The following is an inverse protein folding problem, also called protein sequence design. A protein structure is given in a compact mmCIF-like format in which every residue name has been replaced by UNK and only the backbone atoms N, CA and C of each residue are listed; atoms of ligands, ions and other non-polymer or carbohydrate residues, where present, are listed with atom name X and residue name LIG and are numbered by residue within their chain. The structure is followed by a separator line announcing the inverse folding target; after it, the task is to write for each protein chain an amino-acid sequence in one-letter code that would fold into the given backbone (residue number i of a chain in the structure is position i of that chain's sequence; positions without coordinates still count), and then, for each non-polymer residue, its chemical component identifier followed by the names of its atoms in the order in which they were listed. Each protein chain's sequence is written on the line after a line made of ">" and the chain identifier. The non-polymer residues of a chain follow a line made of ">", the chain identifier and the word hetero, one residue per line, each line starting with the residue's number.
data_IF_369268183665
#
_entry.id   IF_369268183665
#
_cell.length_a   1.000
_cell.length_b   1.000
_cell.length_c   1.000
_cell.angle_alpha   90.00
_cell.angle_beta   90.00
_cell.angle_gamma   90.00
#
_symmetry.space_group_name_H-M   'P 1'
#
loop_
_entity.id
_entity.type
_entity.pdbx_description
1 polymer ?
#
# COMPACT_ATOMS: atom_id res chain seq x y z
N UNK A 1 42.73 31.12 49.00
CA UNK A 1 41.65 30.05 48.95
C UNK A 1 41.73 29.52 47.35
N UNK A 2 42.89 28.70 46.98
CA UNK A 2 43.02 28.19 45.64
C UNK A 2 42.06 27.31 45.07
N UNK A 3 41.28 28.13 44.09
CA UNK A 3 40.37 27.17 43.70
C UNK A 3 41.13 26.26 42.41
N UNK A 4 41.02 24.92 42.55
CA UNK A 4 41.81 24.21 41.51
C UNK A 4 41.24 23.92 40.57
N UNK A 5 41.68 24.64 38.93
CA UNK A 5 41.71 24.56 38.18
C UNK A 5 40.68 23.13 37.15
N UNK A 6 41.30 21.64 38.26
CA UNK A 6 41.08 20.35 37.12
C UNK A 6 39.67 20.43 37.93
N UNK A 7 39.42 20.70 38.86
CA UNK A 7 37.93 20.65 39.65
C UNK A 7 36.97 21.34 38.92
N UNK A 8 36.77 22.36 38.09
CA UNK A 8 35.94 22.99 37.25
C UNK A 8 36.42 22.43 36.05
N UNK A 9 37.07 22.05 35.52
CA UNK A 9 36.93 21.11 33.87
C UNK A 9 36.40 20.03 34.36
N UNK A 10 36.62 18.70 35.27
CA UNK A 10 36.19 18.26 35.48
C UNK A 10 34.44 17.96 35.64
N UNK A 11 34.16 18.90 36.45
CA UNK A 11 32.66 19.55 36.55
C UNK A 11 31.72 20.12 35.46
N UNK A 12 32.73 20.85 34.84
CA UNK A 12 32.47 21.32 32.99
C UNK A 12 31.62 20.01 32.21
N UNK A 13 32.73 19.24 31.89
CA UNK A 13 32.92 17.82 31.15
C UNK A 13 32.00 16.89 31.69
N UNK A 14 31.29 16.71 32.98
CA UNK A 14 30.53 16.00 33.25
C UNK A 14 28.85 16.85 33.27
N UNK A 15 28.96 17.69 33.50
CA UNK A 15 27.40 18.89 32.71
C UNK A 15 27.25 18.67 31.11
N UNK A 16 28.38 18.83 30.26
CA UNK A 16 28.25 18.55 29.13
C UNK A 16 27.88 16.90 28.54
N UNK A 17 27.67 16.16 29.50
CA UNK A 17 27.39 14.74 28.86
C UNK A 17 25.81 14.50 28.96
N UNK A 18 25.30 15.23 29.98
CA UNK A 18 24.14 15.01 30.56
C UNK A 18 22.90 15.50 29.35
N UNK A 19 23.20 16.33 28.24
CA UNK A 19 22.50 17.15 27.17
C UNK A 19 22.21 16.66 26.19
N UNK A 20 22.23 15.03 26.17
CA UNK A 20 22.29 14.23 24.82
C UNK A 20 20.77 13.37 25.05
N UNK A 21 20.21 13.56 26.01
CA UNK A 21 18.91 12.57 26.46
C UNK A 21 17.74 13.09 25.60
N UNK A 22 17.16 12.38 24.72
CA UNK A 22 16.38 11.91 23.87
C UNK A 22 15.49 12.84 23.62
N UNK A 23 15.44 12.79 22.24
CA UNK A 23 14.10 13.38 21.22
C UNK A 23 13.79 11.65 21.13
N UNK A 24 13.46 11.25 22.27
CA UNK A 24 12.41 10.38 22.07
C UNK A 24 11.12 11.24 21.47
N UNK A 25 11.24 11.22 20.29
CA UNK A 25 9.33 11.63 20.12
C UNK A 25 8.04 10.56 20.79
N UNK A 26 8.08 10.67 21.60
CA UNK A 26 6.65 9.86 22.75
C UNK A 26 6.12 10.28 22.15
N UNK A 27 5.25 9.04 20.70
CA UNK A 27 3.87 9.45 20.41
C UNK A 27 3.01 8.90 21.85
N UNK A 28 2.68 9.75 22.51
CA UNK A 28 1.24 8.90 23.38
C UNK A 28 0.39 9.67 22.80
N UNK A 29 -0.85 8.64 22.71
CA UNK A 29 -1.77 8.62 22.18
C UNK A 29 -2.49 6.80 22.01
N UNK A 30 -3.55 6.82 22.00
CA UNK A 30 -4.11 5.52 22.10
C UNK A 30 -4.53 5.52 20.47
N UNK A 31 -3.61 4.61 19.81
CA UNK A 31 -3.88 5.36 18.08
C UNK A 31 -4.97 3.61 17.47
N UNK A 32 -5.72 3.68 16.88
CA UNK A 32 -6.01 2.51 15.71
C UNK A 32 -5.08 2.14 14.92
N UNK A 33 -4.51 0.81 14.87
CA UNK A 33 -3.95 0.09 14.06
C UNK A 33 -5.23 -0.47 12.63
N UNK A 34 -4.30 0.03 11.35
CA UNK A 34 -5.06 -0.57 10.02
C UNK A 34 -5.04 -1.42 9.56
N UNK A 35 -5.31 -2.77 9.34
CA UNK A 35 -4.11 -3.62 8.45
C UNK A 35 -3.96 -3.12 7.16
N UNK A 36 -2.54 -3.04 6.74
CA UNK A 36 -2.50 -2.81 5.44
C UNK A 36 -1.58 -4.21 4.64
N UNK A 37 -2.43 -4.20 3.49
CA UNK A 37 -1.52 -5.39 2.41
C UNK A 37 -0.06 -4.91 2.00
N UNK A 38 0.31 -5.79 1.02
CA UNK A 38 1.36 -5.13 0.27
C UNK A 38 1.71 -5.31 -1.24
N UNK A 39 1.53 -4.54 -2.11
CA UNK A 39 1.77 -4.36 -3.37
C UNK A 39 2.80 -3.85 -4.12
N UNK A 40 2.29 -3.36 -5.36
CA UNK A 40 3.10 -2.84 -6.70
C UNK A 40 2.78 -1.56 -6.95
N UNK A 41 3.82 -0.79 -7.30
CA UNK A 41 3.08 0.25 -8.12
C UNK A 41 5.12 0.80 -8.91
N UNK A 42 4.64 1.12 -9.92
CA UNK A 42 5.90 1.49 -10.65
C UNK A 42 7.27 0.83 -10.12
N UNK A 43 7.10 -0.61 -10.14
CA UNK A 43 8.02 -1.58 -9.73
C UNK A 43 8.63 -1.35 -8.21
N UNK A 44 8.07 -0.86 -7.23
CA UNK A 44 8.24 -0.17 -6.08
C UNK A 44 7.59 -1.10 -5.49
N UNK A 45 7.60 -1.25 -4.31
CA UNK A 45 6.58 -1.85 -3.14
C UNK A 45 5.73 -1.08 -2.42
N UNK A 46 4.76 -1.40 -2.02
CA UNK A 46 3.73 -0.12 -1.56
C UNK A 46 3.32 -1.19 -0.40
N UNK A 47 2.64 -0.23 0.47
CA UNK A 47 1.80 -0.75 1.63
C UNK A 47 0.18 -0.11 1.54
N UNK A 48 -0.77 -0.22 1.45
CA UNK A 48 -2.25 -0.10 1.08
C UNK A 48 -3.22 -0.83 2.13
N UNK A 49 -4.18 -0.10 2.41
CA UNK A 49 -5.81 -0.56 2.85
C UNK A 49 -6.72 -0.82 2.78
N UNK A 50 -7.70 -1.80 2.83
CA UNK A 50 -8.56 -2.16 2.09
C UNK A 50 -9.76 -1.20 3.40
N UNK A 51 -11.07 -0.56 2.67
CA UNK A 51 -11.57 0.03 3.38
C UNK A 51 -13.01 -0.16 3.30
N UNK A 52 -13.15 0.79 2.17
CA UNK A 52 -14.93 0.18 1.51
C UNK A 52 -15.23 -0.73 0.21
N UNK A 53 -16.04 -1.24 -0.32
CA UNK A 53 -16.04 -1.60 -1.62
C UNK A 53 -17.43 -1.60 -2.21
N UNK A 54 -17.83 -1.66 -3.43
CA UNK A 54 -19.05 -1.17 -3.92
C UNK A 54 -19.81 -2.82 -4.13
N UNK A 55 -19.11 -4.30 -3.58
CA UNK A 55 -19.68 -5.52 -3.71
C UNK A 55 -19.44 -5.92 -2.42
N UNK A 56 -20.67 -6.53 -2.04
CA UNK A 56 -20.94 -7.22 -1.05
C UNK A 56 -19.95 -8.24 -0.62
N UNK A 57 -20.11 -9.22 -1.23
CA UNK A 57 -19.12 -10.89 -1.54
C UNK A 57 -17.48 -9.98 -1.59
N UNK A 58 -17.00 -9.11 -2.01
CA UNK A 58 -15.91 -8.77 -2.06
C UNK A 58 -15.11 -8.21 -0.35
N UNK A 59 -16.77 -7.74 0.22
CA UNK A 59 -16.23 -6.78 1.23
C UNK A 59 -15.93 -7.97 2.17
N UNK A 60 -17.12 -9.12 2.43
CA UNK A 60 -16.91 -10.45 2.96
C UNK A 60 -15.26 -10.78 2.86
N UNK A 61 -15.21 -11.05 1.25
CA UNK A 61 -14.02 -11.94 1.53
C UNK A 61 -12.92 -11.02 1.75
N UNK A 62 -12.60 -9.85 1.72
CA UNK A 62 -11.38 -8.53 2.04
C UNK A 62 -11.56 -8.02 3.98
N UNK A 63 -12.95 -8.54 4.00
CA UNK A 63 -12.99 -8.73 5.51
C UNK A 63 -12.07 -9.53 6.63
N UNK A 64 -12.59 -10.96 6.06
CA UNK A 64 -12.24 -12.16 6.36
C UNK A 64 -10.54 -12.18 6.13
N UNK A 65 -9.79 -11.71 5.20
CA UNK A 65 -8.72 -11.70 4.66
C UNK A 65 -7.87 -11.17 5.41
N UNK A 66 -8.03 -9.55 6.11
CA UNK A 66 -8.04 -8.75 6.57
C UNK A 66 -7.74 -8.68 8.33
N UNK A 67 -9.15 -9.93 8.64
CA UNK A 67 -9.63 -9.63 10.19
C UNK A 67 -9.51 -8.25 10.52
N UNK A 68 -10.49 -7.46 9.73
CA UNK A 68 -10.58 -6.91 9.91
C UNK A 68 -11.80 -5.83 8.92
N UNK A 69 -12.83 -5.15 9.49
CA UNK A 69 -13.77 -4.81 8.72
C UNK A 69 -13.78 -3.66 7.67
N UNK A 70 -14.00 -4.46 5.97
CA UNK A 70 -14.75 -3.87 5.04
C UNK A 70 -15.30 -3.43 4.94
N UNK A 71 -15.85 -2.25 4.63
CA UNK A 71 -17.71 -1.53 4.45
C UNK A 71 -17.88 -2.01 3.24
N UNK A 72 -19.13 -2.54 2.88
CA UNK A 72 -20.23 -2.68 1.55
C UNK A 72 -20.74 -1.31 1.41
N UNK A 73 -20.30 -0.69 0.61
CA UNK A 73 -20.51 0.83 0.12
C UNK A 73 -21.33 0.43 -1.46
N UNK A 74 -22.18 0.25 -1.60
CA UNK A 74 -23.21 0.16 -3.24
C UNK A 74 -22.93 1.24 -4.06
N UNK A 75 -23.05 2.31 -3.18
CA UNK A 75 -22.47 3.85 -4.54
C UNK A 75 -21.40 3.60 -4.71
N UNK A 76 -20.01 3.30 -4.42
CA UNK A 76 -19.19 3.45 -4.87
C UNK A 76 -18.64 2.80 -6.31
N UNK A 77 -19.88 1.67 -7.00
CA UNK A 77 -20.43 1.16 -8.39
C UNK A 77 -20.72 2.47 -8.96
N UNK A 78 -21.49 3.95 -8.82
CA UNK A 78 -22.10 4.84 -9.51
C UNK A 78 -20.35 5.83 -9.81
N UNK A 79 -19.65 5.91 -9.01
CA UNK A 79 -18.12 7.16 -9.36
C UNK A 79 -18.04 6.89 -10.75
N UNK A 80 -18.07 8.24 -10.88
CA UNK A 80 -17.43 8.51 -12.92
C UNK A 80 -15.84 7.99 -13.02
N UNK A 81 -15.70 7.11 -14.05
CA UNK A 81 -14.43 6.40 -14.28
C UNK A 81 -13.65 7.65 -14.26
N UNK A 82 -13.30 9.11 -14.22
CA UNK A 82 -12.06 10.03 -14.40
C UNK A 82 -12.27 10.09 -12.86
N UNK A 83 -12.91 9.97 -11.68
CA UNK A 83 -12.70 9.69 -10.46
C UNK A 83 -12.30 8.54 -10.05
N UNK A 84 -11.84 7.39 -10.55
CA UNK A 84 -10.69 6.48 -10.17
C UNK A 84 -9.92 6.34 -10.98
N UNK A 85 -8.56 5.34 -9.76
CA UNK A 85 -7.85 5.17 -10.63
C UNK A 85 -7.91 3.40 -10.47
N UNK A 86 -7.17 2.70 -11.01
CA UNK A 86 -6.77 0.93 -11.39
C UNK A 86 -6.45 0.50 -10.35
N UNK A 87 -6.86 -0.69 -10.07
CA UNK A 87 -6.00 -1.80 -9.24
C UNK A 87 -5.41 -3.18 -10.15
N UNK A 88 -4.77 -3.89 -10.72
CA UNK A 88 -4.95 -4.53 -11.10
C UNK A 88 -4.66 -6.15 -10.25
N UNK A 89 -5.13 -6.96 -10.41
CA UNK A 89 -5.80 -8.41 -9.36
C UNK A 89 -5.47 -9.49 -10.19
N UNK A 90 -4.59 -10.56 -9.90
CA UNK A 90 -4.54 -11.66 -10.71
C UNK A 90 -5.13 -12.96 -10.24
N UNK A 91 -5.70 -13.50 -11.31
CA UNK A 91 -6.54 -14.46 -11.46
C UNK A 91 -6.07 -15.98 -11.31
N UNK A 92 -4.74 -15.63 -12.05
CA UNK A 92 -4.04 -17.28 -12.29
C UNK A 92 -2.30 -16.57 -12.39
N UNK A 93 -1.26 -17.90 -12.55
CA UNK A 93 -0.06 -17.76 -12.79
C UNK A 93 0.72 -17.54 -11.34
N UNK A 94 1.40 -17.26 -10.94
CA UNK A 94 2.51 -17.41 -9.84
C UNK A 94 1.68 -16.79 -8.56
N UNK A 95 1.74 -18.11 -7.52
CA UNK A 95 1.17 -18.11 -6.63
C UNK A 95 1.87 -16.89 -5.52
N UNK A 96 0.93 -16.34 -4.46
CA UNK A 96 1.40 -15.52 -3.73
C UNK A 96 0.39 -14.90 -2.40
N UNK A 97 0.38 -13.61 -2.18
CA UNK A 97 -0.32 -12.66 -1.23
C UNK A 97 -1.35 -12.02 -1.55
N UNK A 98 -1.63 -12.15 -3.09
CA UNK A 98 -2.98 -11.26 -3.51
C UNK A 98 -4.33 -11.73 -3.13
N UNK A 99 -5.44 -11.19 -3.34
CA UNK A 99 -7.00 -11.34 -2.89
C UNK A 99 -7.43 -12.73 -3.66
N UNK A 100 -6.52 -13.24 -4.38
CA UNK A 100 -7.28 -14.40 -4.92
C UNK A 100 -6.09 -15.69 -5.24
N UNK A 101 -5.26 -15.37 -4.44
CA UNK A 101 -4.20 -16.40 -3.85
C UNK A 101 -2.62 -16.21 -5.34
N UNK A 102 -2.87 -15.23 -5.75
CA UNK A 102 -2.06 -15.34 -6.74
C UNK A 102 -0.58 -14.20 -6.48
N UNK A 103 -0.15 -13.13 -7.06
CA UNK A 103 0.89 -12.48 -7.04
C UNK A 103 0.21 -11.03 -6.51
N UNK A 104 1.12 -10.13 -5.47
CA UNK A 104 0.03 -8.83 -5.09
C UNK A 104 0.11 -8.09 -6.56
N UNK A 105 -1.04 -7.41 -5.75
CA UNK A 105 -1.78 -6.44 -6.82
C UNK A 105 -0.49 -5.47 -7.66
N UNK A 106 -1.15 -4.59 -8.60
CA UNK A 106 -0.23 -3.73 -9.47
C UNK A 106 -1.14 -2.61 -9.35
N UNK A 107 -0.48 -1.41 -8.98
CA UNK A 107 -1.39 -0.04 -8.90
C UNK A 107 -0.89 0.43 -9.82
N UNK A 108 -1.67 1.83 -10.20
CA UNK A 108 -1.01 3.02 -11.24
C UNK A 108 -1.41 4.29 -10.41
N UNK A 109 -0.59 4.91 -10.79
CA UNK A 109 -0.66 6.44 -9.43
C UNK A 109 -1.03 6.21 -8.87
N UNK A 110 0.33 6.22 -8.14
CA UNK A 110 0.57 6.45 -6.51
C UNK A 110 0.68 7.47 -6.27
N UNK A 111 0.66 8.05 -5.12
CA UNK A 111 0.29 9.39 -4.55
C UNK A 111 2.00 10.56 -4.82
N UNK A 112 1.09 11.16 -5.67
CA UNK A 112 2.20 12.84 -5.87
C UNK A 112 2.23 12.22 -7.62
N UNK A 113 1.46 11.52 -7.95
CA UNK A 113 1.33 11.60 -9.33
C UNK A 113 -0.15 12.25 -9.88
N UNK A 114 -0.22 12.23 -11.29
CA UNK A 114 -1.42 12.68 -11.42
C UNK A 114 -2.63 11.38 -11.58
N UNK A 115 -3.54 11.96 -11.60
CA UNK A 115 -4.55 10.81 -11.20
C UNK A 115 -4.76 9.71 -9.95
N UNK A 116 -3.79 9.79 -9.09
CA UNK A 116 -3.93 9.55 -8.12
C UNK A 116 -5.52 9.89 -7.56
N UNK A 117 -5.90 8.33 -7.22
CA UNK A 117 -7.06 8.21 -6.58
C UNK A 117 -7.43 6.96 -5.47
N UNK A 118 -7.35 7.37 -4.15
CA UNK A 118 -7.63 6.04 -3.65
C UNK A 118 -9.02 4.88 -4.00
N UNK A 119 -9.87 5.56 -5.10
CA UNK A 119 -11.51 5.08 -5.42
C UNK A 119 -10.08 4.05 -6.52
N UNK A 120 -10.27 2.90 -6.27
CA UNK A 120 -9.68 1.93 -7.28
C UNK A 120 -11.11 0.97 -7.78
N UNK A 121 -10.48 0.86 -9.35
CA UNK A 121 -11.78 0.22 -10.32
C UNK A 121 -10.33 -1.16 -9.80
N UNK A 122 -11.30 -2.50 -9.90
CA UNK A 122 -10.52 -3.76 -10.15
C UNK A 122 -10.45 -4.11 -11.50
N UNK A 123 -9.54 -4.42 -11.45
CA UNK A 123 -9.06 -4.80 -13.01
C UNK A 123 -8.68 -6.32 -13.21
N UNK A 124 -9.20 -6.99 -13.26
CA UNK A 124 -8.86 -8.60 -13.17
C UNK A 124 -7.93 -9.26 -14.48
N UNK A 125 -6.91 -9.37 -14.01
CA UNK A 125 -5.24 -9.76 -15.11
C UNK A 125 -5.39 -11.17 -15.05
N UNK A 126 -5.54 -11.88 -16.12
CA UNK A 126 -4.94 -13.47 -16.28
C UNK A 126 -4.25 -13.81 -17.17
N UNK A 127 -3.41 -14.69 -17.12
CA UNK A 127 -1.88 -15.70 -17.89
C UNK A 127 -3.06 -16.08 -18.79
N UNK A 128 -2.49 -15.92 -20.07
CA UNK A 128 -3.17 -17.23 -21.23
C UNK A 128 -2.22 -18.48 -20.88
N UNK A 129 -1.04 -18.44 -20.61
CA UNK A 129 -0.21 -19.87 -20.25
C UNK A 129 0.46 -19.44 -18.66
N UNK A 130 -0.19 -20.20 -18.35
CA UNK A 130 0.55 -19.86 -16.66
C UNK A 130 2.19 -20.77 -16.18
N UNK A 131 2.59 -21.87 -17.14
CA UNK A 131 3.75 -22.37 -17.38
C UNK A 131 4.95 -20.86 -17.68
N UNK A 132 4.26 -19.62 -18.26
CA UNK A 132 5.29 -18.78 -18.24
C UNK A 132 5.19 -17.13 -17.46
N UNK A 133 4.09 -17.61 -16.99
CA UNK A 133 3.80 -16.60 -15.48
C UNK A 133 5.14 -15.77 -15.16
N UNK A 134 4.81 -14.34 -14.75
CA UNK A 134 6.21 -13.83 -14.22
C UNK A 134 5.53 -12.70 -13.31
N UNK A 135 6.52 -12.39 -12.70
CA UNK A 135 5.86 -11.68 -11.77
C UNK A 135 5.95 -10.06 -12.00
N UNK A 136 4.91 -9.00 -12.22
CA UNK A 136 4.84 -8.09 -12.59
C UNK A 136 4.53 -7.09 -12.02
N UNK A 137 5.34 -5.93 -11.81
CA UNK A 137 5.31 -5.06 -10.77
C UNK A 137 4.74 -3.38 -11.37
N UNK A 138 4.60 -3.29 -12.22
CA UNK A 138 4.08 -1.45 -12.67
C UNK A 138 3.47 -1.98 -13.96
N UNK A 139 2.26 -0.74 -13.91
CA UNK A 139 1.22 -0.75 -15.49
C UNK A 139 2.03 -1.14 -16.56
N UNK A 140 3.20 -0.62 -16.94
CA UNK A 140 4.24 -0.55 -18.15
C UNK A 140 4.48 -1.97 -18.41
N UNK A 141 4.55 -2.73 -17.56
CA UNK A 141 5.02 -4.13 -17.26
C UNK A 141 3.94 -4.81 -17.81
N UNK A 142 2.55 -4.62 -16.95
CA UNK A 142 1.25 -5.66 -17.38
C UNK A 142 1.12 -4.86 -19.09
N UNK A 143 1.17 -4.05 -19.60
CA UNK A 143 0.71 -3.31 -20.45
C UNK A 143 1.46 -3.93 -21.86
N UNK A 144 3.24 -4.13 -21.35
CA UNK A 144 3.57 -4.97 -22.86
C UNK A 144 3.66 -6.42 -22.33
N UNK A 145 3.00 -7.19 -21.37
CA UNK A 145 2.36 -8.76 -21.03
C UNK A 145 1.32 -8.63 -22.01
N UNK A 146 0.39 -7.94 -22.03
CA UNK A 146 -0.96 -8.00 -22.57
C UNK A 146 -0.69 -6.81 -24.26
N UNK A 147 -0.38 -6.42 -24.59
CA UNK A 147 0.37 -6.48 -26.33
C UNK A 147 0.91 -7.42 -26.41
N UNK A 148 2.08 -7.88 -25.82
CA UNK A 148 2.61 -9.38 -25.99
C UNK A 148 1.68 -10.36 -26.30
N UNK A 149 0.67 -10.27 -25.80
CA UNK A 149 -0.63 -11.15 -25.59
C UNK A 149 -0.59 -12.65 -24.78
N UNK A 150 0.41 -12.19 -24.10
CA UNK A 150 0.67 -13.47 -22.74
C UNK A 150 -0.33 -13.14 -21.59
N UNK A 151 -1.29 -12.12 -21.37
CA UNK A 151 -2.19 -11.77 -20.20
C UNK A 151 -3.84 -11.32 -21.20
N UNK A 152 -4.73 -11.48 -20.77
CA UNK A 152 -5.75 -10.75 -20.49
C UNK A 152 -6.30 -9.65 -19.52
N UNK A 153 -7.07 -9.00 -19.70
CA UNK A 153 -7.74 -8.26 -18.82
C UNK A 153 -9.76 -7.98 -18.76
N UNK A 154 -9.73 -8.26 -17.75
CA UNK A 154 -11.45 -8.00 -17.82
C UNK A 154 -11.85 -6.54 -17.00
N UNK A 155 -13.05 -5.81 -16.73
CA UNK A 155 -13.35 -5.01 -15.96
C UNK A 155 -14.66 -5.39 -15.42
N UNK A 156 -14.49 -5.91 -14.11
CA UNK A 156 -16.08 -6.38 -13.20
C UNK A 156 -16.90 -5.16 -12.77
N UNK A 157 -16.56 -3.87 -12.83
CA UNK A 157 -17.04 -3.30 -12.42
C UNK A 157 -17.31 -3.14 -10.67
N UNK A 158 -16.29 -3.24 -10.28
CA UNK A 158 -16.44 -3.58 -8.60
C UNK A 158 -15.07 -2.51 -8.33
N UNK A 159 -15.95 -1.38 -7.66
CA UNK A 159 -14.94 -0.24 -6.88
C UNK A 159 -14.45 -0.67 -5.38
N UNK A 160 -13.38 -0.61 -5.36
CA UNK A 160 -12.80 -0.48 -3.64
C UNK A 160 -12.05 0.37 -3.36
N UNK A 161 -12.10 1.10 -2.60
CA UNK A 161 -11.45 2.34 -1.49
C UNK A 161 -10.66 1.63 -1.04
N UNK A 162 -9.26 2.09 -1.86
CA UNK A 162 -7.72 1.79 -1.07
C UNK A 162 -6.88 2.53 -1.25
N UNK A 163 -6.83 3.20 0.18
CA UNK A 163 -5.70 4.29 -0.13
C UNK A 163 -4.24 3.73 0.24
N UNK A 164 -3.72 4.05 -0.56
CA UNK A 164 -2.15 3.85 -0.04
C UNK A 164 -1.75 4.41 1.64
N UNK A 165 -1.02 3.84 2.45
CA UNK A 165 -0.36 3.68 3.66
C UNK A 165 1.15 3.93 3.69
N UNK A 166 1.82 3.39 2.50
CA UNK A 166 3.17 3.85 2.54
C UNK A 166 3.19 3.40 0.90
N UNK A 167 4.47 4.50 0.67
CA UNK A 167 4.90 4.77 -0.97
C UNK A 167 5.87 5.35 -0.90
N UNK A 168 6.53 5.31 -1.93
CA UNK A 168 7.75 6.01 -2.33
C UNK A 168 7.76 7.20 -2.18
N UNK A 169 8.37 7.86 -1.14
CA UNK A 169 8.38 9.26 -0.52
C UNK A 169 7.37 9.83 -0.03
N UNK A 170 6.72 8.98 0.54
CA UNK A 170 5.64 9.09 1.67
C UNK A 170 5.05 8.13 2.03
N UNK A 171 4.51 8.36 3.88
CA UNK A 171 3.62 7.77 4.16
C UNK A 171 2.17 8.26 5.48
N UNK A 172 1.55 7.64 6.02
CA UNK A 172 0.52 8.20 6.57
C UNK A 172 0.79 7.31 7.93
#
# INVERSE_FOLDING_TARGET
>A
MKFNRKHSVVLALSVLILALTACTAQTSGDFASVPAGKAYAEGKEIYFSHTETSDADIAAMLTDMMKSPVLYVPALAQVPAEALADVYVFENGLKGMGPLGFQPDVFNNPPGTDGYSPLRQIILVKWKDEAKARELKSVAEISTAETAGEISTTIPGVVVNMPFMVWDGGKR
#
